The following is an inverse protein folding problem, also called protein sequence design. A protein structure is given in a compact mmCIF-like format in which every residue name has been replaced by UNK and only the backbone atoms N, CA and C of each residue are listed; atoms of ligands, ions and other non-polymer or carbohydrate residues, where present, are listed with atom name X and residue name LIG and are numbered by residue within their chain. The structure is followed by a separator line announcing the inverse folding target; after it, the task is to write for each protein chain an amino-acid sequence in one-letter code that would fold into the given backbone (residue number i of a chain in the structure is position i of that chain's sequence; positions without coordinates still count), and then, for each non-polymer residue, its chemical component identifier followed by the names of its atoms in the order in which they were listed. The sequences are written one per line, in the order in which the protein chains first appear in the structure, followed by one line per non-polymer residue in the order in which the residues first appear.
data_IF_123131897200
#
_entry.id   IF_123131897200
#
_cell.length_a   1.000
_cell.length_b   1.000
_cell.length_c   1.000
_cell.angle_alpha   90.00
_cell.angle_beta   90.00
_cell.angle_gamma   90.00
#
_symmetry.space_group_name_H-M   'P 1'
#
loop_
_entity.id
_entity.type
_entity.pdbx_description
1 polymer ?
#
# COMPACT_ATOMS: atom_id res chain seq x y z
N UNK A 1 -12.65 22.36 -5.13
CA UNK A 1 -12.84 20.73 -5.34
C UNK A 1 -11.54 20.26 -4.27
N UNK A 2 -12.11 19.88 -2.87
CA UNK A 2 -10.80 19.10 -2.13
C UNK A 2 -11.33 17.80 -3.18
N UNK A 3 -9.76 17.77 -3.68
CA UNK A 3 -9.58 16.29 -4.19
C UNK A 3 -8.98 15.33 -2.50
N UNK A 4 -9.94 14.52 -2.51
CA UNK A 4 -10.00 13.34 -1.47
C UNK A 4 -9.03 12.50 -2.21
N UNK A 5 -7.63 12.70 -1.18
CA UNK A 5 -6.36 12.31 -1.73
C UNK A 5 -6.73 11.11 -1.30
N UNK A 6 -7.28 9.98 -1.94
CA UNK A 6 -7.48 8.25 -1.47
C UNK A 6 -6.35 7.93 -0.96
N UNK A 7 -5.95 7.35 -0.26
CA UNK A 7 -5.07 6.07 0.07
C UNK A 7 -4.08 6.00 -1.02
N UNK A 8 -4.40 5.31 -1.81
CA UNK A 8 -3.68 5.01 -3.29
C UNK A 8 -2.65 6.54 -3.22
N UNK A 9 -3.40 7.57 -3.78
CA UNK A 9 -2.82 9.04 -4.20
C UNK A 9 -2.00 9.08 -3.26
N UNK A 10 -1.63 8.92 -2.12
CA UNK A 10 -0.62 8.80 -0.71
C UNK A 10 0.31 8.27 -1.12
N UNK A 11 0.03 6.91 -0.98
CA UNK A 11 0.61 6.31 -1.19
C UNK A 11 1.77 6.12 -2.73
N UNK A 12 1.29 7.27 -3.45
CA UNK A 12 1.96 6.95 -4.73
C UNK A 12 2.80 8.44 -4.00
N UNK A 13 2.64 9.56 -3.56
CA UNK A 13 3.29 10.43 -2.90
C UNK A 13 4.68 9.74 -2.37
N UNK A 14 4.59 9.07 -1.23
CA UNK A 14 5.35 8.36 -0.57
C UNK A 14 6.43 7.39 -1.18
N UNK A 15 5.85 6.58 -2.36
CA UNK A 15 6.83 5.41 -3.18
C UNK A 15 7.54 6.85 -4.24
N UNK A 16 7.35 8.09 -3.98
CA UNK A 16 7.55 8.87 -5.03
C UNK A 16 7.59 8.81 -6.47
N UNK A 17 6.33 8.08 -6.85
CA UNK A 17 5.74 7.79 -8.54
C UNK A 17 4.85 8.91 -8.52
N UNK A 18 4.80 9.28 -9.82
CA UNK A 18 4.20 10.83 -10.18
C UNK A 18 2.24 10.42 -10.43
N UNK A 19 2.08 9.01 -10.48
CA UNK A 19 0.84 8.78 -10.21
C UNK A 19 0.59 7.32 -9.72
N UNK A 20 -0.97 7.11 -9.12
CA UNK A 20 -1.49 5.30 -8.58
C UNK A 20 -1.21 4.81 -9.54
N UNK A 21 -0.93 4.87 -11.01
CA UNK A 21 -0.93 4.08 -11.92
C UNK A 21 0.65 3.09 -12.07
N UNK A 22 1.63 4.61 -12.20
CA UNK A 22 3.23 3.94 -11.14
C UNK A 22 3.12 2.87 -9.98
N UNK A 23 2.24 2.41 -9.30
CA UNK A 23 1.96 1.99 -8.17
C UNK A 23 2.03 0.44 -7.99
N UNK A 24 1.45 0.22 -9.66
CA UNK A 24 1.45 -1.31 -10.08
C UNK A 24 2.66 -1.68 -10.53
N UNK A 25 3.86 -0.71 -10.26
CA UNK A 25 5.36 -1.22 -11.38
C UNK A 25 6.14 -0.51 -10.49
N UNK A 26 6.31 -0.59 -8.97
CA UNK A 26 7.29 -0.47 -8.24
C UNK A 26 8.25 -1.39 -8.23
N UNK A 27 9.19 -0.74 -8.12
CA UNK A 27 10.61 -1.04 -7.93
C UNK A 27 10.78 -1.50 -6.35
N UNK A 28 11.63 -3.11 -6.15
CA UNK A 28 12.10 -3.74 -5.05
C UNK A 28 12.42 -2.55 -4.05
N UNK A 29 13.37 -1.92 -4.41
CA UNK A 29 13.39 -0.39 -3.30
C UNK A 29 12.64 0.48 -3.01
N UNK A 30 11.16 0.64 -4.00
CA UNK A 30 10.02 1.57 -3.96
C UNK A 30 9.05 0.97 -2.68
N UNK A 31 8.90 -0.35 -3.27
CA UNK A 31 8.22 -1.38 -2.46
C UNK A 31 8.57 -1.57 -0.57
N UNK A 32 10.22 -1.75 -0.68
CA UNK A 32 10.52 -1.46 0.86
C UNK A 32 10.20 -0.34 1.39
N UNK A 33 10.81 0.91 0.53
CA UNK A 33 10.14 2.12 1.51
C UNK A 33 9.05 2.44 1.58
N UNK A 34 8.14 1.77 0.73
CA UNK A 34 6.28 2.57 1.22
C UNK A 34 5.95 1.43 2.14
N UNK A 35 6.22 0.07 2.26
CA UNK A 35 6.26 -0.88 3.73
C UNK A 35 7.34 -0.39 5.28
N UNK A 36 8.14 0.26 4.88
CA UNK A 36 8.29 1.22 5.96
C UNK A 36 7.70 2.47 6.43
N UNK A 37 7.23 3.73 5.12
CA UNK A 37 6.08 4.06 5.38
C UNK A 37 5.21 4.12 6.22
N UNK A 38 4.34 2.71 5.71
CA UNK A 38 3.04 2.42 6.01
C UNK A 38 3.51 1.51 7.57
N UNK A 39 4.44 1.49 8.06
CA UNK A 39 4.62 0.78 9.38
C UNK A 39 4.60 2.18 10.52
N UNK A 40 4.63 3.03 9.82
CA UNK A 40 4.68 4.58 10.52
C UNK A 40 3.63 5.29 10.79
N UNK A 41 2.47 4.87 9.23
CA UNK A 41 1.17 5.41 9.46
C UNK A 41 0.31 4.66 10.01
N UNK A 42 -0.38 5.30 10.59
CA UNK A 42 -1.82 4.37 11.76
C UNK A 42 -2.85 4.17 10.32
N UNK A 43 -2.97 2.58 11.09
CA UNK A 43 -4.43 2.17 10.37
C UNK A 43 -5.70 2.98 10.47
N UNK A 44 -5.89 4.06 11.11
CA UNK A 44 -7.05 4.85 10.79
C UNK A 44 -7.01 5.78 10.77
N UNK A 45 -6.02 6.56 9.64
CA UNK A 45 -5.97 7.80 8.71
C UNK A 45 -6.73 7.44 7.52
N UNK A 46 -7.37 6.02 6.90
CA UNK A 46 -7.98 5.58 6.46
C UNK A 46 -8.59 4.95 6.39
N UNK A 47 -10.30 4.55 5.75
CA UNK A 47 -11.21 4.07 6.28
C UNK A 47 -10.54 2.57 5.63
N UNK A 48 -11.28 1.47 6.32
CA UNK A 48 -11.21 -0.17 6.17
C UNK A 48 -11.37 -0.31 4.76
N UNK A 49 -12.41 0.74 3.61
CA UNK A 49 -12.71 0.27 2.66
C UNK A 49 -11.52 0.74 1.51
N UNK A 50 -11.02 1.65 1.94
CA UNK A 50 -9.75 2.54 1.18
C UNK A 50 -8.45 1.39 1.47
N UNK A 51 -8.29 1.11 2.66
CA UNK A 51 -6.90 -0.13 2.72
C UNK A 51 -7.30 -1.03 2.00
N UNK A 52 -8.92 -1.77 1.75
CA UNK A 52 -9.18 -3.05 0.86
C UNK A 52 -9.08 -2.71 -0.49
N UNK A 53 -9.07 -1.38 -0.64
CA UNK A 53 -8.90 -1.07 -1.97
C UNK A 53 -7.85 -1.06 -2.69
N UNK A 54 -6.85 -0.23 -1.37
CA UNK A 54 -5.27 -0.61 -1.87
C UNK A 54 -4.87 -1.85 -1.86
N UNK A 55 -5.41 -2.39 -1.56
CA UNK A 55 -4.74 -4.34 -1.13
C UNK A 55 -5.32 -4.79 -2.44
N UNK A 56 -6.72 -4.84 -2.83
CA UNK A 56 -6.58 -5.12 -4.49
C UNK A 56 -6.67 -4.33 -5.12
N UNK A 57 -5.89 -3.46 -5.27
CA UNK A 57 -5.11 -2.56 -6.89
C UNK A 57 -3.60 -2.79 -6.68
N UNK A 58 -3.02 -3.05 -5.36
CA UNK A 58 -1.71 -3.18 -5.50
C UNK A 58 -1.06 -4.43 -4.99
N UNK A 59 -1.76 -5.54 -4.92
CA UNK A 59 -1.55 -7.19 -4.85
C UNK A 59 -2.71 -7.66 -5.28
N UNK A 60 -4.05 -7.13 -5.57
CA UNK A 60 -5.04 -8.37 -5.87
C UNK A 60 -5.55 -9.15 -4.70
N UNK A 61 -5.17 -8.95 -3.64
CA UNK A 61 -5.15 -9.87 -2.81
C UNK A 61 -7.08 -9.63 -2.10
N UNK A 62 -7.04 -10.57 -1.09
CA UNK A 62 -8.64 -10.57 -0.60
C UNK A 62 -8.46 -9.48 0.50
N UNK A 63 -9.82 -8.55 0.36
CA UNK A 63 -10.27 -7.44 1.43
C UNK A 63 -10.14 -7.88 2.92
N UNK A 64 -9.48 -7.11 3.48
CA UNK A 64 -9.49 -7.75 4.93
C UNK A 64 -10.91 -7.16 5.95
N UNK A 65 -10.97 -8.09 6.95
CA UNK A 65 -11.66 -7.24 7.69
C UNK A 65 -11.43 -6.18 8.52
N UNK A 66 -10.25 -5.77 9.12
CA UNK A 66 -10.14 -4.90 9.65
C UNK A 66 -9.14 -4.19 9.05
N UNK A 67 -8.64 -2.84 9.45
CA UNK A 67 -7.71 -1.08 8.66
C UNK A 67 -6.80 -2.10 9.00
N UNK A 68 -6.21 -2.66 10.13
CA UNK A 68 -5.10 -3.12 10.40
C UNK A 68 -4.24 -3.82 10.17
N UNK A 69 -5.18 -4.97 10.01
CA UNK A 69 -5.45 -6.34 8.94
C UNK A 69 -4.79 -5.86 7.42
N UNK A 70 -5.82 -4.99 7.40
CA UNK A 70 -5.52 -4.83 5.94
C UNK A 70 -4.22 -4.05 5.08
N UNK A 71 -3.58 -3.36 6.57
CA UNK A 71 -2.71 -2.43 6.44
C UNK A 71 -1.10 -3.44 6.82
N UNK A 72 -1.15 -4.20 7.70
CA UNK A 72 0.00 -5.42 8.16
C UNK A 72 -0.08 -6.27 6.78
N UNK A 73 -1.12 -6.47 6.03
CA UNK A 73 -1.09 -7.35 4.77
C UNK A 73 -0.36 -6.96 3.65
N UNK A 74 -0.19 -5.13 3.35
CA UNK A 74 -0.09 -4.45 2.70
C UNK A 74 1.52 -4.56 2.61
N UNK A 75 2.08 -3.88 4.30
CA UNK A 75 3.53 -4.24 4.66
C UNK A 75 4.45 -5.35 4.36
N UNK A 76 3.38 -6.97 4.57
CA UNK A 76 3.67 -7.66 4.23
C UNK A 76 4.29 -8.09 2.57
N UNK A 77 3.27 -7.66 1.90
CA UNK A 77 3.40 -7.78 0.24
C UNK A 77 4.39 -6.79 -0.48
N UNK A 78 4.64 -5.66 -0.08
CA UNK A 78 5.82 -4.62 -0.21
C UNK A 78 7.02 -5.04 0.10
N UNK A 79 7.03 -5.48 1.82
CA UNK A 79 8.58 -5.92 2.28
C UNK A 79 8.70 -6.65 1.30
N UNK A 80 10.12 -6.52 0.95
CA UNK A 80 10.79 -8.05 0.37
C UNK A 80 10.82 -9.50 1.28
N UNK A 81 9.86 -10.02 0.99
CA UNK A 81 9.78 -11.30 1.70
C UNK A 81 10.92 -11.92 0.32
N UNK A 82 12.06 -12.30 0.98
CA UNK A 82 12.63 -12.95 0.02
C UNK A 82 12.62 -14.18 -0.68
N UNK A 83 12.39 -13.67 -2.01
CA UNK A 83 12.16 -14.18 -3.02
C UNK A 83 12.70 -15.69 -2.85
N UNK A 84 12.75 -16.63 -2.10
CA UNK A 84 13.20 -17.92 -1.70
C UNK A 84 12.35 -18.40 -3.01
N UNK A 85 12.28 -18.49 -4.17
CA UNK A 85 12.04 -19.69 -5.28
C UNK A 85 13.29 -19.43 -6.01
N UNK A 86 14.14 -20.41 -6.16
CA UNK A 86 15.85 -20.92 -6.50
C UNK A 86 14.73 -21.38 -7.79
#
# INVERSE_FOLDING_TARGET
MILEIGLLDALALIAGCGSVSDLRYLDGWQQEHLARALEKIPAGVASLAEWNDALAYLARDSPQETAEDARERLIRLLAPLNQASD
#
